data_IF_726162296035
#
_entry.id   IF_726162296035
#
_cell.length_a   1.000
_cell.length_b   1.000
_cell.length_c   1.000
_cell.angle_alpha   90.00
_cell.angle_beta   90.00
_cell.angle_gamma   90.00
#
_symmetry.space_group_name_H-M   'P 1'
#
loop_
_entity.id
_entity.type
_entity.pdbx_description
1 polymer ?
2 polymer ?
3 water ?
#
# COMPACT_ATOMS: atom_id res chain seq x y z
N UNK A 5 18.13 -18.39 0.39
CA UNK A 5 18.42 -19.20 1.62
C UNK A 5 18.12 -18.45 2.93
N UNK A 6 16.87 -18.42 3.39
CA UNK A 6 15.66 -18.33 2.56
C UNK A 6 14.69 -17.61 3.45
N UNK A 7 14.27 -16.44 3.01
CA UNK A 7 13.27 -15.70 3.71
C UNK A 7 12.14 -15.51 2.75
N UNK A 8 10.92 -15.61 3.26
CA UNK A 8 9.74 -15.43 2.43
C UNK A 8 8.80 -14.53 3.13
N UNK A 9 8.00 -13.77 2.38
CA UNK A 9 6.83 -13.13 2.95
C UNK A 9 5.62 -14.05 2.80
N UNK A 10 4.95 -14.31 3.92
CA UNK A 10 3.69 -15.06 3.92
C UNK A 10 2.58 -14.17 3.33
N UNK A 11 1.77 -14.75 2.43
CA UNK A 11 0.72 -14.02 1.76
C UNK A 11 -0.66 -14.45 2.21
N UNK A 12 -0.69 -15.14 3.33
CA UNK A 12 -1.91 -15.62 3.95
C UNK A 12 -1.77 -15.72 5.47
N UNK A 13 -2.89 -15.78 6.19
CA UNK A 13 -2.88 -16.03 7.63
C UNK A 13 -2.84 -17.52 7.85
N UNK A 14 -2.03 -17.97 8.81
CA UNK A 14 -1.95 -19.38 9.14
C UNK A 14 -2.18 -19.61 10.62
N UNK A 15 -3.17 -20.45 10.88
CA UNK A 15 -3.56 -20.81 12.23
C UNK A 15 -3.44 -22.33 12.32
N UNK A 16 -2.36 -22.84 12.94
CA UNK A 16 -2.24 -24.30 13.01
C UNK A 16 -3.03 -24.92 14.17
N UNK A 26 3.88 -26.46 15.08
CA UNK A 26 3.42 -25.54 14.02
C UNK A 26 3.57 -24.07 14.38
N UNK A 27 3.86 -23.26 13.36
CA UNK A 27 4.13 -21.84 13.55
C UNK A 27 2.98 -21.00 13.01
N UNK A 28 2.27 -20.28 13.90
CA UNK A 28 1.29 -19.30 13.45
C UNK A 28 1.97 -18.11 12.80
N UNK A 29 1.33 -17.56 11.76
CA UNK A 29 1.78 -16.31 11.18
C UNK A 29 0.63 -15.56 10.50
N UNK A 30 0.89 -14.30 10.17
CA UNK A 30 -0.12 -13.44 9.53
C UNK A 30 0.35 -13.00 8.15
N UNK A 31 -0.60 -12.70 7.27
CA UNK A 31 -0.31 -12.17 5.92
C UNK A 31 0.62 -10.99 6.09
N UNK A 32 1.74 -11.00 5.38
CA UNK A 32 2.71 -9.92 5.49
C UNK A 32 3.94 -10.28 6.29
N UNK A 33 3.84 -11.25 7.21
CA UNK A 33 4.99 -11.64 8.06
C UNK A 33 6.18 -12.18 7.24
N UNK A 34 7.39 -11.83 7.64
CA UNK A 34 8.57 -12.40 7.03
C UNK A 34 8.95 -13.59 7.89
N UNK A 35 9.22 -14.70 7.21
CA UNK A 35 9.57 -16.00 7.79
C UNK A 35 10.95 -16.38 7.29
N UNK A 36 11.81 -16.83 8.18
CA UNK A 36 13.03 -17.46 7.78
C UNK A 36 12.77 -18.96 7.67
N UNK A 37 12.92 -19.52 6.46
CA UNK A 37 12.62 -20.93 6.22
C UNK A 37 13.93 -21.65 6.46
N UNK A 38 14.00 -22.36 7.58
CA UNK A 38 15.22 -23.01 8.02
C UNK A 38 15.41 -24.41 7.42
N UNK A 39 14.34 -25.01 6.91
CA UNK A 39 14.45 -26.32 6.26
C UNK A 39 13.25 -26.49 5.33
N UNK A 40 13.55 -26.72 4.05
CA UNK A 40 12.53 -26.94 3.01
C UNK A 40 12.69 -28.30 2.31
N UNK A 41 13.29 -29.27 2.97
CA UNK A 41 13.54 -30.58 2.36
C UNK A 41 12.27 -31.38 2.14
N UNK A 42 11.31 -31.20 3.02
CA UNK A 42 10.06 -31.97 2.96
C UNK A 42 9.09 -31.26 2.00
N UNK A 43 8.55 -32.03 1.06
CA UNK A 43 7.66 -31.51 0.04
C UNK A 43 6.42 -30.90 0.65
N UNK A 44 5.96 -31.39 1.80
CA UNK A 44 4.66 -30.95 2.34
C UNK A 44 4.78 -29.89 3.42
N UNK A 45 5.90 -29.91 4.13
CA UNK A 45 6.04 -29.08 5.33
C UNK A 45 7.42 -28.43 5.40
N UNK A 46 7.45 -27.15 5.69
CA UNK A 46 8.72 -26.44 5.91
C UNK A 46 8.93 -26.14 7.40
N UNK A 47 10.19 -25.98 7.82
CA UNK A 47 10.46 -25.53 9.18
C UNK A 47 10.77 -24.05 9.00
N UNK A 48 10.23 -23.21 9.85
CA UNK A 48 10.43 -21.77 9.67
C UNK A 48 10.55 -21.06 10.98
N UNK A 49 11.20 -19.89 10.95
CA UNK A 49 11.62 -19.22 12.17
C UNK A 49 10.77 -18.03 12.50
N UNK A 50 10.52 -17.18 11.50
CA UNK A 50 9.84 -15.91 11.77
C UNK A 50 10.82 -14.84 12.29
N UNK A 51 11.12 -13.90 11.41
CA UNK A 51 11.96 -12.78 11.73
C UNK A 51 10.96 -11.77 12.18
N UNK A 52 10.76 -11.60 13.49
CA UNK A 52 9.79 -10.60 13.96
C UNK A 52 10.38 -9.20 13.73
N UNK A 61 9.03 -23.49 14.13
CA UNK A 61 7.81 -24.27 13.99
C UNK A 61 7.61 -24.78 12.57
N UNK A 62 6.50 -25.49 12.36
CA UNK A 62 6.24 -26.09 11.06
C UNK A 62 5.22 -25.24 10.29
N UNK A 63 5.43 -25.08 8.98
CA UNK A 63 4.47 -24.34 8.14
C UNK A 63 4.24 -25.13 6.87
N UNK A 64 3.05 -24.98 6.25
CA UNK A 64 2.81 -25.66 4.98
C UNK A 64 3.83 -25.26 3.92
N UNK A 65 4.30 -26.22 3.13
CA UNK A 65 5.15 -25.85 1.98
C UNK A 65 4.33 -24.99 1.01
N UNK A 66 5.03 -24.26 0.16
CA UNK A 66 4.37 -23.56 -0.94
C UNK A 66 3.46 -24.48 -1.75
N UNK A 67 3.95 -25.64 -2.20
CA UNK A 67 3.09 -26.51 -3.01
C UNK A 67 1.87 -26.99 -2.25
N UNK A 68 2.02 -27.28 -0.96
CA UNK A 68 0.88 -27.78 -0.19
C UNK A 68 -0.19 -26.67 -0.14
N UNK A 69 0.22 -25.47 0.22
CA UNK A 69 -0.78 -24.40 0.37
C UNK A 69 -1.44 -24.07 -0.97
N UNK A 70 -0.62 -24.06 -2.02
CA UNK A 70 -1.18 -23.85 -3.37
C UNK A 70 -2.17 -24.94 -3.81
N UNK A 71 -1.92 -26.20 -3.40
CA UNK A 71 -2.89 -27.28 -3.63
C UNK A 71 -4.21 -27.02 -2.90
N UNK A 72 -4.12 -26.64 -1.62
CA UNK A 72 -5.31 -26.28 -0.81
C UNK A 72 -6.13 -25.15 -1.45
N UNK A 73 -5.47 -24.11 -1.93
CA UNK A 73 -6.13 -22.96 -2.52
C UNK A 73 -6.66 -23.22 -3.92
N UNK A 74 -5.94 -24.00 -4.72
CA UNK A 74 -6.44 -24.37 -6.05
C UNK A 74 -7.68 -25.25 -5.88
N UNK A 75 -7.69 -26.10 -4.85
CA UNK A 75 -8.87 -26.93 -4.56
C UNK A 75 -10.04 -26.06 -4.15
N UNK A 86 -3.39 -17.57 -6.97
CA UNK A 86 -3.23 -18.16 -5.63
C UNK A 86 -2.06 -17.52 -4.85
N UNK A 87 -2.36 -17.04 -3.65
CA UNK A 87 -1.37 -16.36 -2.80
C UNK A 87 -0.81 -17.36 -1.80
N UNK A 88 0.49 -17.62 -1.88
CA UNK A 88 1.14 -18.48 -0.89
C UNK A 88 2.32 -17.78 -0.21
N UNK A 89 3.53 -17.94 -0.75
CA UNK A 89 4.72 -17.26 -0.22
C UNK A 89 5.46 -16.52 -1.31
N UNK A 90 6.07 -15.39 -0.97
CA UNK A 90 6.91 -14.54 -1.85
C UNK A 90 8.32 -14.49 -1.26
N UNK A 91 9.35 -14.87 -2.04
CA UNK A 91 10.74 -14.78 -1.56
C UNK A 91 11.15 -13.32 -1.39
N UNK A 92 11.81 -12.99 -0.26
CA UNK A 92 12.26 -11.60 0.02
C UNK A 92 13.73 -11.56 0.52
N UNK A 93 14.34 -10.38 0.43
CA UNK A 93 15.72 -10.21 0.91
C UNK A 93 15.94 -8.84 1.54
N UNK A 94 17.03 -8.71 2.30
CA UNK A 94 17.39 -7.40 2.88
C UNK A 94 17.94 -6.47 1.84
N UNK A 95 17.65 -5.16 2.00
CA UNK A 95 18.23 -4.04 1.19
C UNK A 95 18.59 -2.89 2.09
N UNK A 96 19.75 -2.28 1.83
CA UNK A 96 20.08 -0.97 2.44
C UNK A 96 19.61 0.07 1.48
N UNK A 97 18.76 0.95 1.97
CA UNK A 97 18.29 2.00 1.10
C UNK A 97 18.85 3.27 1.60
N UNK A 98 18.72 4.30 0.73
CA UNK A 98 19.33 5.58 0.93
C UNK A 98 18.30 6.67 0.78
N UNK A 99 17.03 6.33 1.05
CA UNK A 99 15.91 7.31 0.98
C UNK A 99 14.90 6.87 2.04
N UNK A 100 13.92 7.74 2.29
CA UNK A 100 12.85 7.51 3.26
C UNK A 100 11.65 6.94 2.53
N UNK A 101 11.08 5.83 3.04
CA UNK A 101 10.09 5.08 2.24
C UNK A 101 8.72 5.79 2.16
N UNK A 102 8.13 5.81 0.98
CA UNK A 102 6.75 6.27 0.86
C UNK A 102 5.82 5.36 1.66
N UNK A 103 4.66 5.88 2.05
CA UNK A 103 3.69 5.07 2.85
C UNK A 103 2.36 5.03 2.12
N UNK A 104 1.86 3.85 1.87
CA UNK A 104 0.50 3.69 1.29
C UNK A 104 -0.35 2.89 2.26
N UNK A 105 -1.42 3.51 2.74
CA UNK A 105 -2.36 2.82 3.67
C UNK A 105 -3.59 2.51 2.84
N UNK A 106 -4.05 1.25 2.91
CA UNK A 106 -5.22 0.83 2.12
C UNK A 106 -6.25 0.21 3.03
N UNK A 107 -7.50 0.15 2.58
CA UNK A 107 -8.56 -0.48 3.36
C UNK A 107 -9.48 0.57 3.94
N UNK A 108 -10.63 0.14 4.50
CA UNK A 108 -11.44 1.11 5.19
C UNK A 108 -10.62 1.58 6.41
N UNK A 109 -10.73 2.87 6.62
CA UNK A 109 -10.07 3.64 7.63
C UNK A 109 -8.85 4.33 7.05
N UNK A 110 -8.46 3.99 5.82
CA UNK A 110 -7.24 4.65 5.27
C UNK A 110 -7.31 6.20 5.29
N UNK A 111 -8.48 6.80 4.98
CA UNK A 111 -8.58 8.25 4.92
C UNK A 111 -8.37 8.85 6.33
N UNK A 112 -8.96 8.22 7.32
CA UNK A 112 -8.87 8.65 8.70
C UNK A 112 -7.40 8.52 9.18
N UNK A 113 -6.81 7.37 8.94
CA UNK A 113 -5.42 7.17 9.38
C UNK A 113 -4.44 8.12 8.66
N UNK A 114 -4.61 8.31 7.34
CA UNK A 114 -3.72 9.20 6.58
C UNK A 114 -3.83 10.62 7.18
N UNK A 115 -5.06 11.00 7.50
CA UNK A 115 -5.33 12.33 8.09
C UNK A 115 -4.65 12.48 9.44
N UNK A 116 -4.76 11.44 10.28
CA UNK A 116 -4.11 11.40 11.60
C UNK A 116 -2.61 11.57 11.41
N UNK A 117 -2.01 10.80 10.51
CA UNK A 117 -0.54 10.83 10.39
C UNK A 117 -0.01 12.16 9.93
N UNK A 118 -0.62 12.75 8.90
CA UNK A 118 -0.02 13.96 8.31
C UNK A 118 -0.28 15.15 9.26
N UNK A 119 -1.41 15.15 9.96
CA UNK A 119 -1.77 16.25 10.87
C UNK A 119 -1.02 16.20 12.19
N UNK A 120 -0.82 15.00 12.72
CA UNK A 120 -0.17 14.88 14.02
C UNK A 120 1.36 14.88 13.86
N UNK A 121 1.85 14.44 12.71
CA UNK A 121 3.29 14.30 12.46
C UNK A 121 3.79 15.02 11.20
N UNK A 122 3.58 16.36 11.14
CA UNK A 122 3.92 17.09 9.89
C UNK A 122 5.41 17.11 9.62
N UNK A 123 6.20 16.89 10.67
CA UNK A 123 7.62 16.83 10.48
C UNK A 123 8.11 15.43 10.06
N UNK A 124 7.22 14.44 10.07
CA UNK A 124 7.60 13.08 9.67
C UNK A 124 7.08 12.66 8.26
N UNK A 125 6.01 13.34 7.82
CA UNK A 125 5.32 12.99 6.56
C UNK A 125 5.25 14.15 5.69
N UNK A 126 5.32 13.87 4.38
CA UNK A 126 5.13 14.90 3.35
C UNK A 126 4.09 14.41 2.37
N UNK A 127 3.44 15.34 1.66
CA UNK A 127 2.58 14.91 0.58
C UNK A 127 3.14 15.44 -0.74
N UNK A 128 2.79 14.80 -1.84
CA UNK A 128 3.22 15.26 -3.14
C UNK A 128 2.27 16.29 -3.68
N UNK A 129 2.80 17.09 -4.60
CA UNK A 129 1.93 17.99 -5.38
C UNK A 129 1.61 17.26 -6.71
N UNK A 130 0.33 17.00 -6.95
CA UNK A 130 -0.05 16.28 -8.17
C UNK A 130 0.05 17.17 -9.40
N UNK A 131 0.04 16.53 -10.56
CA UNK A 131 -0.08 17.21 -11.88
C UNK A 131 -1.49 17.21 -12.38
N UNK A 132 -1.85 18.28 -13.09
CA UNK A 132 -3.13 18.23 -13.79
C UNK A 132 -3.06 18.99 -15.10
N UNK A 133 -3.90 18.57 -16.02
CA UNK A 133 -4.10 19.36 -17.28
C UNK A 133 -5.22 20.42 -17.15
N UNK A 134 -5.96 20.41 -16.02
CA UNK A 134 -6.96 21.46 -15.91
C UNK A 134 -6.29 22.83 -15.85
N UNK A 135 -6.99 23.87 -16.30
CA UNK A 135 -6.38 25.19 -16.31
C UNK A 135 -6.15 25.68 -14.90
N UNK A 136 -5.06 26.42 -14.71
CA UNK A 136 -4.81 27.09 -13.45
C UNK A 136 -5.85 28.21 -13.30
N UNK A 137 -6.45 28.29 -12.12
CA UNK A 137 -7.44 29.31 -11.80
C UNK A 137 -6.79 30.45 -11.05
N UNK A 138 -7.50 31.59 -11.01
CA UNK A 138 -6.98 32.80 -10.40
C UNK A 138 -6.30 32.65 -9.06
N UNK A 139 -6.80 31.99 -8.09
CA UNK A 139 -5.79 32.20 -6.97
C UNK A 139 -4.72 31.12 -6.71
N UNK A 140 -4.56 30.27 -7.72
CA UNK A 140 -3.80 29.07 -7.60
C UNK A 140 -2.33 29.32 -7.90
N UNK A 141 -1.50 28.49 -7.26
CA UNK A 141 -0.03 28.60 -7.38
C UNK A 141 0.57 27.31 -7.93
N UNK A 142 1.27 27.43 -9.06
CA UNK A 142 1.93 26.29 -9.63
C UNK A 142 3.00 25.80 -8.67
N UNK A 143 3.01 24.51 -8.44
CA UNK A 143 3.97 23.91 -7.54
C UNK A 143 3.48 23.87 -6.10
N UNK A 144 2.32 24.44 -5.82
CA UNK A 144 1.71 24.37 -4.49
C UNK A 144 0.39 23.65 -4.60
N UNK A 145 -0.51 24.16 -5.45
CA UNK A 145 -1.79 23.48 -5.68
C UNK A 145 -1.59 22.29 -6.63
N UNK A 146 -1.00 22.56 -7.79
CA UNK A 146 -0.68 21.47 -8.74
C UNK A 146 0.55 21.89 -9.50
N UNK A 147 1.16 20.93 -10.17
CA UNK A 147 2.04 21.19 -11.29
C UNK A 147 1.14 21.19 -12.51
N UNK A 148 0.95 22.36 -13.12
CA UNK A 148 0.01 22.49 -14.21
C UNK A 148 0.68 22.10 -15.55
N UNK A 149 -0.05 21.34 -16.35
CA UNK A 149 0.49 20.85 -17.63
C UNK A 149 -0.39 21.48 -18.68
N UNK A 150 0.23 22.20 -19.61
CA UNK A 150 -0.53 23.00 -20.58
C UNK A 150 -1.20 22.21 -21.63
N UNK A 151 -0.75 21.00 -21.88
CA UNK A 151 -1.28 20.17 -22.98
C UNK A 151 -1.72 18.79 -22.51
N UNK A 152 -2.98 18.41 -22.84
CA UNK A 152 -3.44 17.06 -22.46
C UNK A 152 -2.62 16.00 -23.15
N UNK A 153 -2.25 16.25 -24.42
CA UNK A 153 -1.47 15.28 -25.18
C UNK A 153 -0.11 15.08 -24.50
N UNK A 154 0.51 16.16 -24.01
CA UNK A 154 1.79 15.97 -23.29
C UNK A 154 1.69 15.11 -22.04
N UNK A 155 0.62 15.33 -21.24
CA UNK A 155 0.43 14.48 -20.06
C UNK A 155 0.18 13.00 -20.46
N UNK A 156 -0.58 12.78 -21.54
CA UNK A 156 -0.76 11.40 -22.07
C UNK A 156 0.58 10.74 -22.42
N UNK A 157 1.48 11.48 -23.08
CA UNK A 157 2.82 10.98 -23.42
C UNK A 157 3.56 10.62 -22.14
N UNK A 158 3.47 11.52 -21.13
CA UNK A 158 4.18 11.23 -19.91
C UNK A 158 3.65 9.98 -19.18
N UNK A 159 2.35 9.79 -19.18
CA UNK A 159 1.75 8.59 -18.61
C UNK A 159 2.25 7.35 -19.35
N UNK A 160 2.26 7.38 -20.68
CA UNK A 160 2.79 6.27 -21.47
C UNK A 160 4.28 5.98 -21.26
N UNK A 161 5.02 7.02 -20.86
CA UNK A 161 6.43 6.90 -20.57
C UNK A 161 6.73 6.60 -19.09
N UNK A 162 5.71 6.18 -18.33
CA UNK A 162 5.85 5.73 -16.96
C UNK A 162 6.37 6.79 -16.02
N UNK A 163 6.00 8.03 -16.30
CA UNK A 163 6.45 9.12 -15.39
C UNK A 163 5.50 9.25 -14.22
N UNK A 164 4.37 8.53 -14.21
CA UNK A 164 3.37 8.63 -13.14
C UNK A 164 3.16 7.31 -12.42
N UNK A 165 2.99 7.39 -11.10
CA UNK A 165 2.62 6.15 -10.36
C UNK A 165 1.13 5.87 -10.36
N UNK A 166 0.32 6.90 -10.64
CA UNK A 166 -1.12 6.77 -10.72
C UNK A 166 -1.63 7.97 -11.50
N UNK A 167 -2.64 7.76 -12.32
CA UNK A 167 -3.26 8.84 -13.04
C UNK A 167 -4.72 8.54 -13.27
N UNK A 168 -5.48 9.61 -13.50
CA UNK A 168 -6.94 9.42 -13.65
C UNK A 168 -7.56 10.62 -14.32
N UNK A 169 -8.84 10.50 -14.63
CA UNK A 169 -9.57 11.58 -15.31
C UNK A 169 -10.71 12.14 -14.46
N UNK A 170 -10.89 13.47 -14.47
CA UNK A 170 -12.07 14.10 -13.90
C UNK A 170 -12.47 15.28 -14.76
N UNK A 171 -13.75 15.34 -15.11
CA UNK A 171 -14.24 16.41 -15.97
C UNK A 171 -13.35 16.60 -17.19
N UNK A 172 -13.02 15.46 -17.80
CA UNK A 172 -12.22 15.36 -19.03
C UNK A 172 -10.77 15.83 -18.94
N UNK A 173 -10.32 16.26 -17.77
CA UNK A 173 -8.90 16.57 -17.56
C UNK A 173 -8.18 15.42 -16.89
N UNK A 174 -6.87 15.38 -17.07
CA UNK A 174 -6.05 14.36 -16.43
C UNK A 174 -5.36 14.86 -15.16
N UNK A 175 -5.16 13.94 -14.22
CA UNK A 175 -4.55 14.26 -12.92
C UNK A 175 -3.62 13.10 -12.62
N UNK A 176 -2.53 13.36 -11.90
CA UNK A 176 -1.70 12.21 -11.56
C UNK A 176 -0.61 12.57 -10.59
N UNK A 177 -0.03 11.54 -9.97
CA UNK A 177 1.07 11.71 -9.04
C UNK A 177 2.37 11.19 -9.67
N UNK A 178 3.34 12.07 -9.84
CA UNK A 178 4.53 11.72 -10.61
C UNK A 178 5.52 10.97 -9.76
N UNK A 179 6.27 10.10 -10.42
CA UNK A 179 7.44 9.39 -9.78
C UNK A 179 8.39 10.44 -9.20
N UNK A 180 8.70 11.48 -9.97
CA UNK A 180 9.63 12.51 -9.48
C UNK A 180 9.12 13.22 -8.25
N UNK A 181 7.83 13.51 -8.13
CA UNK A 181 7.34 14.20 -6.90
C UNK A 181 7.51 13.31 -5.71
N UNK A 182 7.28 12.00 -5.87
CA UNK A 182 7.47 11.10 -4.73
C UNK A 182 8.93 10.98 -4.39
N UNK A 183 9.81 10.86 -5.41
CA UNK A 183 11.24 10.77 -5.19
C UNK A 183 11.75 11.99 -4.43
N UNK A 184 11.27 13.17 -4.76
CA UNK A 184 11.71 14.40 -4.03
C UNK A 184 11.41 14.31 -2.53
N UNK A 185 10.21 13.83 -2.17
CA UNK A 185 9.89 13.71 -0.76
C UNK A 185 10.74 12.64 -0.07
N UNK A 186 10.85 11.48 -0.71
CA UNK A 186 11.65 10.41 -0.19
C UNK A 186 13.10 10.78 0.04
N UNK A 187 13.65 11.54 -0.90
CA UNK A 187 15.05 11.89 -0.82
C UNK A 187 15.34 12.99 0.20
N UNK A 188 14.35 13.80 0.53
CA UNK A 188 14.63 14.88 1.51
C UNK A 188 14.48 14.35 2.93
N UNK A 189 13.93 13.14 3.07
CA UNK A 189 13.92 12.49 4.37
C UNK A 189 12.54 12.42 5.02
N UNK A 190 11.49 12.56 4.25
CA UNK A 190 10.14 12.36 4.81
C UNK A 190 9.46 11.17 4.20
N UNK A 191 8.51 10.56 4.95
CA UNK A 191 7.66 9.55 4.36
C UNK A 191 6.56 10.17 3.50
N UNK A 192 6.53 9.87 2.21
CA UNK A 192 5.50 10.46 1.32
C UNK A 192 4.19 9.69 1.55
N UNK A 193 3.19 10.34 2.17
CA UNK A 193 1.87 9.71 2.44
C UNK A 193 1.08 9.79 1.16
N UNK A 194 0.74 8.64 0.60
CA UNK A 194 0.11 8.60 -0.74
C UNK A 194 -1.33 8.13 -0.71
N UNK A 195 -2.23 8.92 -1.29
CA UNK A 195 -3.64 8.51 -1.40
C UNK A 195 -3.82 7.94 -2.78
N UNK A 196 -3.42 6.68 -2.93
CA UNK A 196 -3.39 6.01 -4.20
C UNK A 196 -3.99 4.64 -4.02
N UNK A 197 -4.25 3.99 -5.16
CA UNK A 197 -4.80 2.64 -5.16
C UNK A 197 -3.66 1.63 -5.20
N UNK A 198 -4.03 0.36 -5.06
CA UNK A 198 -3.05 -0.69 -4.96
C UNK A 198 -2.14 -0.84 -6.17
N UNK A 199 -2.60 -0.41 -7.35
CA UNK A 199 -1.76 -0.58 -8.55
C UNK A 199 -0.51 0.30 -8.49
N UNK A 200 -0.54 1.32 -7.66
CA UNK A 200 0.63 2.20 -7.53
C UNK A 200 1.82 1.54 -6.85
N UNK A 201 1.56 0.48 -6.09
CA UNK A 201 2.65 -0.13 -5.29
C UNK A 201 3.69 -0.69 -6.24
N UNK A 202 3.21 -1.43 -7.23
CA UNK A 202 4.06 -2.02 -8.26
C UNK A 202 4.88 -0.92 -8.94
N UNK A 203 4.22 0.17 -9.31
CA UNK A 203 4.90 1.27 -10.03
C UNK A 203 6.06 1.83 -9.20
N UNK A 204 5.86 1.96 -7.89
CA UNK A 204 6.90 2.45 -7.02
C UNK A 204 8.05 1.44 -6.85
N UNK A 205 7.73 0.15 -6.84
CA UNK A 205 8.80 -0.88 -6.77
C UNK A 205 9.69 -0.82 -7.99
N UNK A 206 9.08 -0.65 -9.16
CA UNK A 206 9.84 -0.50 -10.41
C UNK A 206 10.77 0.72 -10.36
N UNK A 207 10.27 1.80 -9.77
CA UNK A 207 11.05 3.03 -9.60
C UNK A 207 12.10 2.94 -8.52
N UNK A 208 12.16 1.79 -7.83
CA UNK A 208 13.07 1.61 -6.73
C UNK A 208 12.83 2.55 -5.57
N UNK A 209 11.54 2.84 -5.32
CA UNK A 209 11.13 3.64 -4.18
C UNK A 209 10.15 2.77 -3.42
N UNK A 210 10.68 1.77 -2.73
CA UNK A 210 9.81 0.73 -2.12
C UNK A 210 8.93 1.26 -1.01
N UNK A 211 7.60 1.16 -1.16
CA UNK A 211 6.74 1.76 -0.14
C UNK A 211 6.47 0.82 1.01
N UNK A 212 6.13 1.37 2.15
CA UNK A 212 5.46 0.59 3.24
C UNK A 212 4.01 0.56 2.73
N UNK A 213 3.43 -0.63 2.53
CA UNK A 213 2.05 -0.72 2.00
C UNK A 213 1.23 -1.53 2.97
N UNK A 214 0.43 -0.84 3.78
CA UNK A 214 -0.26 -1.50 4.87
C UNK A 214 -1.74 -1.58 4.56
N UNK A 215 -2.32 -2.78 4.62
CA UNK A 215 -3.74 -2.95 4.45
C UNK A 215 -4.39 -3.04 5.80
N UNK A 216 -5.42 -2.23 6.03
CA UNK A 216 -6.16 -2.35 7.28
C UNK A 216 -7.39 -3.21 7.01
N UNK A 217 -7.37 -4.42 7.56
CA UNK A 217 -8.43 -5.40 7.24
C UNK A 217 -9.54 -5.40 8.28
N UNK A 218 -10.76 -5.10 7.86
CA UNK A 218 -11.90 -5.17 8.79
C UNK A 218 -12.13 -6.61 9.27
N UNK A 219 -12.52 -6.77 10.53
CA UNK A 219 -12.80 -8.12 11.07
C UNK A 219 -14.18 -8.63 10.65
N UNK A 220 -15.10 -7.70 10.42
CA UNK A 220 -16.51 -8.07 10.22
C UNK A 220 -17.31 -6.84 9.83
N UNK A 221 -18.55 -7.05 9.38
CA UNK A 221 -19.40 -5.92 9.08
C UNK A 221 -19.71 -5.13 10.37
N UNK A 222 -19.87 -5.85 11.47
CA UNK A 222 -20.10 -5.26 12.79
C UNK A 222 -18.98 -4.29 13.16
N UNK A 223 -17.75 -4.74 12.92
CA UNK A 223 -16.56 -3.97 13.24
C UNK A 223 -16.51 -2.69 12.41
N UNK A 224 -16.78 -2.80 11.12
CA UNK A 224 -16.89 -1.62 10.22
C UNK A 224 -17.91 -0.61 10.77
N UNK A 225 -19.06 -1.08 11.24
CA UNK A 225 -20.06 -0.19 11.82
C UNK A 225 -19.60 0.41 13.14
N UNK A 226 -18.97 -0.39 13.98
CA UNK A 226 -18.42 0.05 15.27
C UNK A 226 -17.49 1.27 15.12
N UNK A 227 -16.66 1.24 14.09
CA UNK A 227 -15.62 2.25 13.93
C UNK A 227 -16.01 3.27 12.87
N UNK A 228 -17.26 3.20 12.43
CA UNK A 228 -17.80 4.15 11.48
C UNK A 228 -19.30 4.25 11.68
N UNK A 229 -19.69 4.79 12.83
CA UNK A 229 -21.11 4.87 13.22
C UNK A 229 -21.95 5.72 12.27
N UNK A 230 -21.33 6.17 11.19
CA UNK A 230 -22.01 6.90 10.14
C UNK A 230 -22.83 5.99 9.23
N UNK A 231 -22.24 4.86 8.83
CA UNK A 231 -22.86 3.95 7.84
C UNK A 231 -24.05 3.15 8.38
N UNK A 232 -24.89 2.75 7.44
CA UNK A 232 -25.97 1.78 7.65
C UNK A 232 -25.38 0.36 7.52
N UNK A 233 -26.11 -0.66 7.93
CA UNK A 233 -25.73 -2.03 7.53
C UNK A 233 -26.30 -2.35 6.15
N UNK A 234 -25.83 -1.60 5.17
CA UNK A 234 -25.88 -2.00 3.80
C UNK A 234 -24.62 -1.40 3.25
N UNK A 235 -24.37 -0.15 3.62
CA UNK A 235 -23.16 0.59 3.28
C UNK A 235 -21.95 -0.12 3.86
N UNK A 236 -22.03 -0.48 5.15
CA UNK A 236 -20.90 -1.15 5.81
C UNK A 236 -20.63 -2.50 5.16
N UNK A 237 -21.70 -3.19 4.75
CA UNK A 237 -21.56 -4.50 4.12
C UNK A 237 -20.83 -4.41 2.79
N UNK A 238 -21.16 -3.40 2.00
CA UNK A 238 -20.52 -3.15 0.72
C UNK A 238 -19.04 -2.83 0.93
N UNK A 239 -18.76 -2.02 1.97
CA UNK A 239 -17.41 -1.61 2.35
C UNK A 239 -16.60 -2.83 2.77
N UNK A 240 -17.20 -3.67 3.59
CA UNK A 240 -16.60 -4.94 4.01
C UNK A 240 -16.26 -5.85 2.81
N UNK A 241 -17.27 -6.12 1.97
CA UNK A 241 -17.08 -6.78 0.67
C UNK A 241 -15.96 -6.27 -0.22
N UNK A 242 -15.88 -4.96 -0.34
CA UNK A 242 -14.90 -4.32 -1.19
C UNK A 242 -13.49 -4.57 -0.62
N UNK A 243 -13.37 -4.56 0.71
CA UNK A 243 -12.09 -4.76 1.37
C UNK A 243 -11.58 -6.18 1.18
N UNK A 244 -12.49 -7.16 1.28
CA UNK A 244 -12.10 -8.55 1.08
C UNK A 244 -11.57 -8.76 -0.33
N UNK A 245 -12.23 -8.14 -1.31
CA UNK A 245 -11.81 -8.22 -2.68
C UNK A 245 -10.47 -7.51 -2.91
N UNK A 246 -10.28 -6.36 -2.27
CA UNK A 246 -9.02 -5.61 -2.40
C UNK A 246 -7.86 -6.44 -1.86
N UNK A 247 -8.07 -7.11 -0.74
CA UNK A 247 -6.97 -7.88 -0.15
C UNK A 247 -6.54 -9.00 -1.07
N UNK A 248 -7.52 -9.65 -1.70
CA UNK A 248 -7.29 -10.66 -2.73
C UNK A 248 -6.50 -10.09 -3.91
N UNK A 249 -7.00 -9.00 -4.50
CA UNK A 249 -6.39 -8.40 -5.68
C UNK A 249 -4.97 -7.92 -5.49
N UNK A 250 -4.69 -7.35 -4.32
CA UNK A 250 -3.39 -6.75 -4.11
C UNK A 250 -2.61 -7.46 -3.03
N UNK A 251 -3.08 -8.65 -2.63
CA UNK A 251 -2.45 -9.34 -1.49
C UNK A 251 -0.97 -9.63 -1.65
N UNK A 252 -0.45 -9.75 -2.86
CA UNK A 252 1.01 -9.92 -3.00
C UNK A 252 1.87 -8.69 -2.74
N UNK A 253 1.22 -7.52 -2.76
CA UNK A 253 1.93 -6.26 -2.74
C UNK A 253 1.94 -5.62 -1.38
N UNK A 254 1.11 -6.10 -0.45
CA UNK A 254 1.17 -5.49 0.91
C UNK A 254 2.46 -5.86 1.61
N UNK A 255 3.00 -4.92 2.40
CA UNK A 255 4.13 -5.25 3.25
C UNK A 255 3.65 -5.58 4.68
N UNK A 256 2.38 -5.31 4.95
CA UNK A 256 1.80 -5.64 6.25
C UNK A 256 0.30 -5.60 6.20
N UNK A 257 -0.34 -6.27 7.17
CA UNK A 257 -1.79 -6.22 7.34
C UNK A 257 -2.07 -5.96 8.79
N UNK A 258 -2.91 -4.99 9.10
CA UNK A 258 -3.23 -4.71 10.48
C UNK A 258 -4.71 -4.91 10.73
N UNK A 259 -5.07 -5.35 11.92
CA UNK A 259 -6.47 -5.44 12.36
C UNK A 259 -6.55 -4.96 13.79
N UNK A 260 -7.74 -4.63 14.24
CA UNK A 260 -7.90 -4.22 15.61
C UNK A 260 -9.37 -4.02 15.93
N UNK A 261 -9.66 -3.90 17.23
CA UNK A 261 -11.04 -3.77 17.70
C UNK A 261 -11.43 -2.32 17.93
N UNK A 262 -10.43 -1.44 17.98
CA UNK A 262 -10.63 -0.01 18.06
C UNK A 262 -9.72 0.73 17.09
N UNK A 263 -10.10 1.96 16.75
CA UNK A 263 -9.28 2.80 15.90
C UNK A 263 -7.89 3.05 16.54
N UNK A 264 -7.88 3.20 17.86
CA UNK A 264 -6.63 3.45 18.57
C UNK A 264 -5.68 2.25 18.47
N UNK A 265 -6.20 1.03 18.59
CA UNK A 265 -5.40 -0.19 18.41
C UNK A 265 -4.82 -0.25 16.98
N UNK A 266 -5.71 -0.04 16.01
CA UNK A 266 -5.27 0.03 14.62
C UNK A 266 -4.17 1.08 14.38
N UNK A 267 -4.37 2.28 14.92
CA UNK A 267 -3.45 3.36 14.67
C UNK A 267 -2.08 3.06 15.29
N UNK A 268 -2.08 2.48 16.48
CA UNK A 268 -0.82 2.01 17.12
C UNK A 268 -0.07 1.01 16.25
N UNK A 269 -0.81 0.05 15.72
CA UNK A 269 -0.22 -1.02 14.90
C UNK A 269 0.34 -0.46 13.60
N UNK A 270 -0.35 0.53 13.01
CA UNK A 270 0.16 1.17 11.80
C UNK A 270 1.49 1.90 12.08
N UNK A 271 1.55 2.67 13.17
CA UNK A 271 2.78 3.41 13.49
C UNK A 271 3.92 2.42 13.79
N UNK A 272 3.60 1.34 14.49
CA UNK A 272 4.59 0.31 14.81
C UNK A 272 5.13 -0.28 13.51
N UNK A 273 4.25 -0.55 12.55
CA UNK A 273 4.64 -1.12 11.27
C UNK A 273 5.47 -0.15 10.43
N UNK A 274 5.06 1.11 10.38
CA UNK A 274 5.85 2.11 9.68
C UNK A 274 7.28 2.16 10.27
N UNK A 275 7.38 2.17 11.60
CA UNK A 275 8.68 2.24 12.28
C UNK A 275 9.54 0.99 11.90
N UNK A 276 8.89 -0.16 11.99
CA UNK A 276 9.60 -1.43 11.82
C UNK A 276 10.13 -1.58 10.41
N UNK A 277 9.37 -1.08 9.44
CA UNK A 277 9.71 -1.28 8.04
C UNK A 277 10.52 -0.10 7.52
N UNK A 278 10.80 0.87 8.38
CA UNK A 278 11.62 2.02 7.96
C UNK A 278 13.08 1.75 7.73
N UNK A 279 13.68 0.66 8.14
CA UNK A 279 15.19 0.71 7.81
C UNK A 279 15.97 1.95 8.32
N UNK A 280 17.24 2.18 7.89
CA UNK A 280 18.00 2.03 6.65
C UNK A 280 17.98 0.66 5.99
N UNK A 281 17.61 -0.37 6.73
CA UNK A 281 17.58 -1.73 6.22
C UNK A 281 16.13 -2.26 6.22
N UNK A 282 15.76 -2.84 5.08
CA UNK A 282 14.32 -3.10 4.75
C UNK A 282 14.25 -4.42 4.01
N UNK A 283 13.06 -4.99 3.94
CA UNK A 283 12.86 -6.21 3.16
C UNK A 283 12.25 -5.91 1.84
N UNK A 284 12.76 -6.54 0.79
CA UNK A 284 12.24 -6.25 -0.56
C UNK A 284 12.10 -7.54 -1.27
N UNK A 285 11.31 -7.54 -2.37
CA UNK A 285 11.16 -8.81 -3.07
C UNK A 285 12.51 -9.34 -3.55
N UNK A 286 12.68 -10.67 -3.58
CA UNK A 286 13.91 -11.28 -4.06
C UNK A 286 13.86 -11.48 -5.56
N UNK B 24 -7.75 18.51 -2.03
CA UNK B 24 -8.05 18.91 -3.43
C UNK B 24 -9.28 18.19 -3.90
N UNK B 25 -10.38 18.91 -4.07
CA UNK B 25 -11.65 18.33 -4.48
C UNK B 25 -11.54 17.45 -5.73
N UNK B 26 -10.84 17.91 -6.77
CA UNK B 26 -10.85 17.17 -8.00
C UNK B 26 -10.21 15.80 -7.84
N UNK B 27 -9.20 15.69 -6.97
CA UNK B 27 -8.46 14.43 -6.79
C UNK B 27 -9.29 13.38 -6.11
N UNK B 28 -10.33 13.82 -5.39
CA UNK B 28 -11.27 12.93 -4.71
C UNK B 28 -12.29 12.31 -5.67
N UNK B 29 -12.22 12.72 -6.94
CA UNK B 29 -13.26 12.39 -7.90
C UNK B 29 -12.79 11.71 -9.20
N UNK B 30 -11.61 11.10 -9.14
CA UNK B 30 -10.96 10.56 -10.34
C UNK B 30 -11.46 9.19 -10.77
N UNK B 31 -11.56 9.00 -12.08
CA UNK B 31 -11.69 7.69 -12.70
C UNK B 31 -10.29 7.28 -13.12
N UNK B 32 -9.75 6.26 -12.46
CA UNK B 32 -8.34 5.92 -12.66
C UNK B 32 -8.06 5.28 -14.00
N UNK B 33 -6.93 5.65 -14.60
CA UNK B 33 -6.51 5.03 -15.84
C UNK B 33 -5.41 4.01 -15.59
N UNK B 34 -5.49 2.89 -16.29
CA UNK B 34 -4.53 1.83 -16.07
C UNK B 34 -3.25 2.23 -16.77
N UNK B 35 -2.13 2.11 -16.06
CA UNK B 35 -0.81 2.36 -16.65
C UNK B 35 -0.23 1.06 -17.19
N UNK B 36 -0.15 0.98 -18.53
CA UNK B 36 0.48 -0.15 -19.26
C UNK B 36 2.01 -0.01 -19.12
N UNK B 37 2.73 -1.12 -18.85
CA UNK B 37 2.29 -2.50 -18.96
C UNK B 37 1.93 -3.09 -17.61
#
# INVERSE_FOLDING_TARGET
TQKRSLYVRALFDYDPNRDDGLPSRGLPFKHGDILHVTNASDDEWWQARRVLGDNEDEQIGIVPSKRRWERKMRARDRSVKSEENVLSYEAVQRLSINYTRPVIILGPLKDRINDDLISEYPDKFGSCVPHTTRPKREYEVDGRDYHFVSSREQMERDIQNHLFIEAGQYNDNLYGTSVASVREVAEKGKHCILDVSGNAIKRLQVAQLYPVAVFIKPKSVDSVMEMNRRMTEEQAKKTYERAIKMEQEFGEYFTGVVQGDTIEEIYSKVKSMIWSQSGPTIWVPSKESLGS
DHSASGNQSDGSENSQGRMVRVRRQDMEQLDLIKITPDGKRMQEEKLRAQ
#
